data_IF_106950604105
#
_entry.id   IF_106950604105
#
_cell.length_a   1.000
_cell.length_b   1.000
_cell.length_c   1.000
_cell.angle_alpha   90.00
_cell.angle_beta   90.00
_cell.angle_gamma   90.00
#
_symmetry.space_group_name_H-M   'P 1'
#
loop_
_entity.id
_entity.type
_entity.pdbx_description
1 polymer ?
#
# COMPACT_ATOMS: atom_id res chain seq x y z
N UNK A 1 7.28 22.09 16.43
CA UNK A 1 7.69 20.89 16.65
C UNK A 1 6.99 20.87 15.28
N UNK A 2 7.38 20.19 14.28
CA UNK A 2 6.55 19.24 12.93
C UNK A 2 5.91 18.06 13.69
N UNK A 3 4.13 18.71 13.13
CA UNK A 3 3.49 16.78 13.21
C UNK A 3 3.99 16.13 12.22
N UNK A 4 3.48 15.05 12.82
CA UNK A 4 3.54 13.96 11.53
C UNK A 4 2.58 14.11 10.34
N UNK A 5 1.40 14.64 10.60
CA UNK A 5 0.92 14.97 8.92
C UNK A 5 1.42 16.24 8.32
N UNK A 6 2.56 17.11 9.06
CA UNK A 6 3.08 17.82 7.94
C UNK A 6 4.36 17.57 7.80
N UNK A 7 4.79 16.43 8.36
CA UNK A 7 5.65 15.50 7.80
C UNK A 7 5.77 14.67 6.56
N UNK A 8 4.39 14.05 6.29
CA UNK A 8 4.06 12.87 5.64
C UNK A 8 3.49 13.53 4.42
N UNK A 9 2.83 14.94 4.56
CA UNK A 9 2.39 15.60 3.80
C UNK A 9 3.65 16.26 2.54
N UNK A 10 4.75 16.64 3.28
CA UNK A 10 5.93 17.14 2.76
C UNK A 10 6.44 16.00 2.05
N UNK A 11 6.34 14.65 2.21
CA UNK A 11 6.97 13.57 1.21
C UNK A 11 5.82 12.82 0.24
N UNK A 12 4.66 13.24 0.15
CA UNK A 12 3.73 13.02 -0.52
C UNK A 12 3.71 13.96 -1.81
N UNK A 13 3.63 13.59 -3.09
CA UNK A 13 2.64 14.59 -4.30
C UNK A 13 1.43 14.20 -5.06
N UNK A 14 0.49 15.23 -5.38
CA UNK A 14 -0.97 15.01 -5.89
C UNK A 14 -0.57 14.46 -6.81
N UNK A 15 0.85 13.82 -7.84
CA UNK A 15 0.44 12.95 -8.73
C UNK A 15 0.11 11.53 -8.74
N UNK A 16 -0.46 11.19 -9.92
CA UNK A 16 -0.94 9.87 -9.80
C UNK A 16 -0.02 8.66 -9.69
N UNK A 17 0.07 8.14 -8.93
CA UNK A 17 0.45 7.02 -8.41
C UNK A 17 0.32 5.89 -9.18
N UNK A 18 1.07 4.75 -10.18
CA UNK A 18 0.83 3.84 -10.85
C UNK A 18 2.17 3.14 -10.39
N UNK A 19 1.35 1.49 -9.91
CA UNK A 19 2.19 0.49 -9.64
C UNK A 19 1.72 -1.09 -9.79
N UNK A 20 2.86 -1.58 -10.61
CA UNK A 20 2.54 -2.94 -11.45
C UNK A 20 2.17 -4.11 -10.25
N UNK A 21 1.28 -4.65 -10.09
CA UNK A 21 0.80 -5.45 -9.25
C UNK A 21 0.79 -7.21 -9.86
N UNK A 22 1.60 -8.02 -9.37
CA UNK A 22 0.84 -9.66 -9.84
C UNK A 22 -0.52 -9.80 -9.25
N UNK A 23 -0.61 -11.15 -10.03
CA UNK A 23 -2.31 -11.97 -9.46
C UNK A 23 -2.06 -12.08 -8.04
N UNK A 24 -1.16 -12.16 -7.21
CA UNK A 24 -1.91 -12.78 -5.51
C UNK A 24 -1.66 -11.46 -5.14
N UNK A 25 -0.96 -10.22 -5.39
CA UNK A 25 -1.13 -9.25 -4.76
C UNK A 25 -2.69 -8.55 -5.38
N UNK A 26 -3.25 -8.66 -6.47
CA UNK A 26 -4.39 -8.49 -6.91
C UNK A 26 -5.50 -8.87 -6.08
N UNK A 27 -5.41 -10.29 -5.70
CA UNK A 27 -6.23 -11.11 -5.45
C UNK A 27 -6.27 -10.52 -3.76
N UNK A 28 -5.06 -10.54 -3.08
CA UNK A 28 -5.50 -10.17 -1.64
C UNK A 28 -5.82 -8.37 -1.45
N UNK A 29 -5.49 -7.58 -2.42
CA UNK A 29 -6.20 -6.08 -2.43
C UNK A 29 -7.53 -6.37 -2.68
N UNK A 30 -8.28 -7.13 -3.36
CA UNK A 30 -9.58 -7.23 -3.88
C UNK A 30 -10.59 -7.48 -2.73
N UNK A 31 -9.15 -9.25 -2.08
CA UNK A 31 -10.54 -9.65 -1.08
C UNK A 31 -10.26 -8.45 0.20
N UNK A 32 -9.08 -7.88 1.01
CA UNK A 32 -8.92 -7.01 2.06
C UNK A 32 -10.53 -6.06 1.26
N UNK A 33 -10.41 -5.56 0.23
CA UNK A 33 -11.48 -4.42 0.33
C UNK A 33 -12.54 -5.30 0.50
N UNK A 34 -13.07 -6.35 -0.08
CA UNK A 34 -14.64 -6.59 -0.12
C UNK A 34 -14.81 -7.48 1.52
N UNK A 35 -13.74 -8.12 2.52
CA UNK A 35 -14.15 -8.73 3.47
C UNK A 35 -13.00 -8.28 4.52
N UNK A 36 -12.58 -7.33 4.23
CA UNK A 36 -11.31 -6.06 5.21
C UNK A 36 -9.93 -7.16 5.38
N UNK A 37 -8.96 -6.64 6.00
CA UNK A 37 -7.55 -6.98 6.24
C UNK A 37 -7.55 -7.80 6.92
N UNK A 38 -8.78 -8.26 7.81
CA UNK A 38 -8.05 -9.21 8.84
C UNK A 38 -9.09 -10.63 8.58
N UNK A 39 -9.24 -11.07 7.31
CA UNK A 39 -9.65 -11.98 6.74
C UNK A 39 -8.49 -12.44 6.11
N UNK A 40 -7.44 -11.77 5.87
CA UNK A 40 -6.45 -12.66 5.13
C UNK A 40 -5.73 -13.30 5.94
N UNK A 41 -5.57 -14.51 5.08
CA UNK A 41 -4.76 -15.19 5.38
C UNK A 41 -2.90 -14.49 5.38
N UNK A 42 -2.02 -15.15 6.60
CA UNK A 42 -0.55 -14.46 6.41
C UNK A 42 -0.14 -14.64 5.17
N UNK A 43 0.14 -15.20 4.24
CA UNK A 43 0.42 -15.18 3.06
C UNK A 43 0.07 -13.79 2.02
N UNK A 44 -1.46 -13.91 2.07
CA UNK A 44 -2.36 -12.35 1.70
C UNK A 44 -1.52 -11.28 2.51
N UNK A 45 -1.35 -11.29 3.53
CA UNK A 45 -1.17 -10.57 4.21
C UNK A 45 0.49 -10.05 3.77
N UNK A 46 1.41 -10.96 3.28
CA UNK A 46 2.43 -10.61 2.74
C UNK A 46 2.45 -10.10 1.64
N UNK A 47 1.35 -10.50 0.56
CA UNK A 47 0.91 -10.11 -0.68
C UNK A 47 0.81 -8.51 -0.54
N UNK A 48 -0.18 -8.07 0.41
CA UNK A 48 -0.33 -6.30 0.72
C UNK A 48 0.97 -5.85 1.22
N UNK A 49 1.77 -6.31 2.09
CA UNK A 49 3.03 -5.69 2.52
C UNK A 49 3.88 -5.80 1.53
N UNK A 50 3.46 -6.40 -0.12
CA UNK A 50 4.40 -6.16 -1.12
C UNK A 50 3.54 -4.77 -2.23
N UNK A 51 2.60 -4.78 -1.75
CA UNK A 51 2.04 -3.83 -2.35
C UNK A 51 2.18 -2.31 -1.72
N UNK A 52 1.98 -2.20 -0.46
CA UNK A 52 2.52 -1.28 0.22
C UNK A 52 4.10 -0.74 -0.20
N UNK A 53 5.39 -1.74 -0.23
CA UNK A 53 6.35 -1.43 -0.54
C UNK A 53 6.54 -0.72 -1.97
N UNK A 54 5.74 -1.15 -2.65
CA UNK A 54 6.11 -0.54 -4.23
C UNK A 54 5.25 0.69 -4.32
N UNK A 55 4.17 1.38 -3.48
CA UNK A 55 3.48 2.28 -3.27
C UNK A 55 4.57 3.24 -2.40
N UNK A 56 5.37 2.70 -1.45
CA UNK A 56 5.95 3.84 -0.48
C UNK A 56 7.39 3.63 -1.62
N UNK A 57 7.97 2.88 -2.10
CA UNK A 57 9.25 3.01 -2.85
C UNK A 57 8.79 4.38 -4.30
N UNK A 58 7.43 4.29 -4.50
CA UNK A 58 7.13 5.03 -5.85
C UNK A 58 6.70 6.56 -5.18
N UNK A 59 6.57 6.82 -3.95
CA UNK A 59 6.08 7.69 -3.02
C UNK A 59 7.71 9.02 -2.83
N UNK A 60 8.32 7.86 -1.63
CA UNK A 60 9.74 8.08 -1.41
C UNK A 60 10.95 6.91 -1.45
N UNK A 61 11.13 6.78 -2.66
CA UNK A 61 12.49 6.06 -2.76
C UNK A 61 13.64 5.85 -1.73
#
# INVERSE_FOLDING_TARGET
MQTDAEYYKSLTTEKPLVVELSQKEQIAVLKAYDYGYSSLSIEQKKDIDGVISKLKDGIWP
#
